data_IF_509606953624
#
_entry.id   IF_509606953624
#
_cell.length_a   1.000
_cell.length_b   1.000
_cell.length_c   1.000
_cell.angle_alpha   90.00
_cell.angle_beta   90.00
_cell.angle_gamma   90.00
#
_symmetry.space_group_name_H-M   'P 1'
#
loop_
_entity.id
_entity.type
_entity.pdbx_description
1 polymer ?
#
# COMPACT_ATOMS: atom_id res chain seq x y z
N UNK A 1 -40.37 8.12 29.08
CA UNK A 1 -41.21 7.12 29.43
C UNK A 1 -41.02 5.81 28.16
N UNK A 2 -39.97 4.90 27.89
CA UNK A 2 -39.36 3.77 26.95
C UNK A 2 -40.56 2.93 27.09
N UNK A 3 -40.97 2.78 26.16
CA UNK A 3 -42.02 1.35 26.20
C UNK A 3 -41.44 0.40 26.17
N UNK A 4 -41.24 -0.73 27.18
CA UNK A 4 -40.79 -1.69 27.22
C UNK A 4 -41.87 -2.71 26.05
N UNK A 5 -41.07 -3.19 25.04
CA UNK A 5 -41.70 -4.15 23.83
C UNK A 5 -41.91 -5.11 24.27
N UNK A 6 -43.48 -5.76 24.06
CA UNK A 6 -43.59 -6.73 24.81
C UNK A 6 -43.78 -8.28 23.70
N UNK A 7 -43.52 -9.22 24.24
CA UNK A 7 -43.26 -10.42 23.85
C UNK A 7 -43.99 -10.65 22.64
N UNK A 8 -45.13 -10.48 22.03
CA UNK A 8 -45.20 -10.20 20.69
C UNK A 8 -44.92 -9.00 19.45
N UNK A 9 -44.16 -8.05 20.18
CA UNK A 9 -43.20 -7.01 19.48
C UNK A 9 -42.39 -7.83 18.78
N UNK A 10 -41.57 -8.58 20.00
CA UNK A 10 -40.11 -9.25 19.83
C UNK A 10 -40.32 -10.37 18.66
N UNK A 11 -41.27 -11.23 18.84
CA UNK A 11 -41.90 -12.34 18.31
C UNK A 11 -42.23 -11.57 16.18
N UNK A 12 -42.75 -10.34 16.28
CA UNK A 12 -43.04 -9.66 15.09
C UNK A 12 -41.68 -9.36 14.25
N UNK A 13 -40.55 -8.71 14.97
CA UNK A 13 -39.47 -8.20 15.11
C UNK A 13 -38.48 -9.25 14.37
N UNK A 14 -38.52 -10.68 15.24
CA UNK A 14 -37.89 -11.69 14.62
C UNK A 14 -38.15 -12.52 13.68
N UNK A 15 -39.93 -12.54 12.97
CA UNK A 15 -40.63 -12.95 12.00
C UNK A 15 -40.19 -12.05 10.90
N UNK A 16 -39.73 -10.44 10.49
CA UNK A 16 -39.23 -9.74 10.07
C UNK A 16 -37.90 -9.85 9.88
N UNK A 17 -36.71 -10.25 10.58
CA UNK A 17 -35.44 -10.49 10.73
C UNK A 17 -35.27 -11.61 9.54
N UNK A 18 -36.27 -12.92 10.00
CA UNK A 18 -35.97 -14.13 9.52
C UNK A 18 -36.32 -14.02 8.01
N UNK A 19 -37.33 -13.11 7.19
CA UNK A 19 -38.05 -12.32 6.24
C UNK A 19 -36.39 -12.24 5.37
N UNK A 20 -36.12 -11.40 5.88
CA UNK A 20 -35.07 -10.48 5.57
C UNK A 20 -33.57 -11.09 5.47
N UNK A 21 -33.33 -12.00 6.35
CA UNK A 21 -32.15 -13.14 6.04
C UNK A 21 -32.12 -13.84 5.32
N UNK A 22 -33.67 -14.54 4.45
CA UNK A 22 -33.94 -15.25 3.59
C UNK A 22 -33.62 -14.46 2.27
N UNK A 23 -33.91 -13.13 2.17
CA UNK A 23 -34.17 -12.60 1.40
C UNK A 23 -32.70 -12.36 0.87
N UNK A 24 -32.21 -11.82 1.88
CA UNK A 24 -30.52 -11.75 1.47
C UNK A 24 -29.22 -12.90 1.31
N UNK A 25 -30.07 -14.14 1.69
CA UNK A 25 -29.50 -15.60 0.85
C UNK A 25 -29.47 -15.70 -0.06
N UNK A 26 -30.62 -15.32 -0.80
CA UNK A 26 -31.52 -15.48 -2.22
C UNK A 26 -30.32 -14.29 -3.10
N UNK A 27 -29.89 -13.07 -2.37
CA UNK A 27 -29.39 -12.31 -3.54
C UNK A 27 -28.12 -12.74 -3.60
N UNK A 28 -27.51 -13.30 -2.29
CA UNK A 28 -26.08 -13.19 -2.32
C UNK A 28 -26.10 -14.71 -3.21
N UNK A 29 -26.96 -15.67 -3.20
CA UNK A 29 -26.83 -16.83 -4.33
C UNK A 29 -27.04 -16.32 -5.77
N UNK A 30 -27.96 -15.30 -6.22
CA UNK A 30 -28.09 -14.29 -7.38
C UNK A 30 -26.50 -13.48 -7.76
N UNK A 31 -26.01 -13.12 -6.80
CA UNK A 31 -24.89 -12.47 -6.80
C UNK A 31 -23.35 -13.30 -7.06
N UNK A 32 -23.72 -14.35 -6.36
CA UNK A 32 -22.74 -15.41 -6.76
C UNK A 32 -22.49 -16.29 -7.90
N UNK A 33 -23.98 -16.26 -8.39
CA UNK A 33 -24.10 -17.02 -9.90
C UNK A 33 -23.52 -15.95 -10.92
N UNK A 34 -24.02 -14.56 -10.73
CA UNK A 34 -23.53 -13.24 -11.62
C UNK A 34 -22.24 -13.01 -11.23
N UNK A 35 -21.34 -13.22 -10.34
CA UNK A 35 -20.29 -12.92 -10.57
C UNK A 35 -18.81 -14.31 -11.32
N UNK A 36 -20.05 -15.37 -11.23
CA UNK A 36 -19.41 -16.26 -11.99
C UNK A 36 -19.10 -16.06 -13.57
N UNK A 37 -20.43 -15.96 -14.13
CA UNK A 37 -20.87 -15.74 -15.13
C UNK A 37 -19.96 -14.67 -15.79
N UNK A 38 -19.64 -13.09 -15.34
CA UNK A 38 -18.67 -12.30 -14.93
C UNK A 38 -17.35 -12.58 -15.39
N UNK A 39 -16.80 -13.45 -14.47
CA UNK A 39 -15.01 -13.58 -14.25
C UNK A 39 -15.06 -14.89 -15.34
N UNK A 40 -15.74 -15.64 -16.17
CA UNK A 40 -15.82 -16.76 -17.12
C UNK A 40 -15.74 -15.58 -18.46
N UNK A 41 -16.63 -14.24 -18.46
CA UNK A 41 -16.55 -13.95 -19.65
C UNK A 41 -15.33 -12.65 -20.04
N UNK A 42 -14.96 -12.51 -18.77
CA UNK A 42 -13.47 -11.81 -18.51
C UNK A 42 -12.66 -12.55 -18.79
N UNK A 43 -12.14 -14.06 -18.13
CA UNK A 43 -11.44 -14.64 -18.56
C UNK A 43 -11.37 -14.99 -20.45
N UNK A 44 -12.43 -14.97 -20.74
CA UNK A 44 -12.47 -15.65 -22.08
C UNK A 44 -12.67 -14.06 -23.34
N UNK A 45 -12.92 -13.42 -23.11
CA UNK A 45 -12.44 -11.83 -23.27
C UNK A 45 -10.78 -11.41 -23.25
N UNK A 46 -10.07 -11.76 -21.99
CA UNK A 46 -8.35 -11.40 -21.80
C UNK A 46 -8.29 -11.94 -22.84
N UNK A 47 -8.48 -13.82 -22.80
CA UNK A 47 -7.45 -14.68 -23.54
C UNK A 47 -7.34 -14.13 -25.23
N UNK A 48 -8.82 -13.99 -25.34
CA UNK A 48 -8.79 -13.75 -26.74
C UNK A 48 -7.99 -12.48 -27.14
N UNK A 49 -7.89 -11.47 -26.44
CA UNK A 49 -7.40 -9.76 -26.76
C UNK A 49 -5.78 -10.46 -26.92
N UNK A 50 -5.43 -11.05 -25.79
CA UNK A 50 -4.25 -11.58 -25.96
C UNK A 50 -3.33 -12.44 -27.19
N UNK A 51 -4.41 -13.41 -27.92
CA UNK A 51 -4.18 -14.00 -28.54
C UNK A 51 -4.38 -13.07 -30.39
N UNK A 52 -5.18 -11.69 -30.09
CA UNK A 52 -5.01 -11.24 -31.12
C UNK A 52 -4.20 -10.03 -31.14
N UNK A 53 -4.10 -9.24 -29.99
CA UNK A 53 -2.47 -8.24 -29.93
C UNK A 53 -1.35 -9.23 -30.82
N UNK A 54 -0.86 -10.38 -30.19
CA UNK A 54 0.06 -11.37 -30.78
C UNK A 54 -0.17 -11.19 -32.09
N UNK A 55 -1.03 -11.96 -32.60
CA UNK A 55 -1.52 -11.79 -34.51
C UNK A 55 -1.02 -10.68 -34.51
N UNK A 56 -1.44 -9.66 -34.51
CA UNK A 56 -1.62 -8.17 -34.57
C UNK A 56 -0.34 -7.76 -34.51
N UNK A 57 0.57 -7.77 -33.67
CA UNK A 57 2.02 -7.64 -33.66
C UNK A 57 3.04 -8.63 -34.36
N UNK A 58 3.03 -9.87 -34.72
CA UNK A 58 3.32 -10.57 -35.75
C UNK A 58 3.28 -9.72 -37.11
N UNK A 59 1.81 -9.72 -37.47
CA UNK A 59 1.56 -9.49 -39.19
C UNK A 59 2.58 -7.72 -39.04
N UNK A 60 2.51 -6.80 -37.92
CA UNK A 60 2.71 -5.56 -37.91
C UNK A 60 4.25 -5.79 -38.70
N UNK A 61 5.33 -6.41 -37.63
CA UNK A 61 6.27 -6.89 -37.81
C UNK A 61 6.84 -7.14 -39.38
N UNK A 62 5.97 -8.12 -39.75
CA UNK A 62 6.07 -8.78 -41.32
C UNK A 62 6.17 -7.27 -42.31
N UNK A 63 4.80 -6.90 -42.04
CA UNK A 63 4.37 -5.94 -42.58
C UNK A 63 5.67 -4.50 -43.29
N UNK A 64 6.37 -4.48 -41.67
CA UNK A 64 7.60 -3.46 -42.13
C UNK A 64 8.52 -3.73 -42.56
N UNK A 65 9.24 -5.48 -42.92
CA UNK A 65 9.77 -6.11 -43.35
C UNK A 65 9.40 -6.02 -45.31
N UNK A 66 8.21 -5.99 -45.15
CA UNK A 66 7.75 -6.10 -46.40
C UNK A 66 7.94 -4.76 -47.26
N UNK A 67 7.63 -3.67 -46.38
CA UNK A 67 8.26 -2.29 -46.41
C UNK A 67 9.22 -1.86 -47.85
N UNK A 68 10.30 -2.59 -47.34
CA UNK A 68 11.90 -2.73 -47.83
C UNK A 68 12.03 -3.34 -48.97
N UNK A 69 10.78 -3.55 -49.75
CA UNK A 69 10.94 -4.03 -51.13
C UNK A 69 9.62 -3.94 -52.04
N UNK A 70 8.64 -3.04 -51.22
CA UNK A 70 7.49 -2.89 -52.05
C UNK A 70 7.51 -1.46 -52.85
N UNK A 71 6.37 -1.98 -53.64
CA UNK A 71 6.34 -0.55 -55.07
C UNK A 71 5.54 0.67 -54.26
N UNK A 72 5.07 1.22 -54.87
CA UNK A 72 4.43 2.71 -54.44
C UNK A 72 3.22 2.59 -53.93
N UNK A 73 2.21 1.68 -54.49
CA UNK A 73 0.99 0.94 -54.41
C UNK A 73 0.86 0.89 -53.26
N UNK A 74 1.79 -0.45 -52.76
CA UNK A 74 1.84 -1.72 -52.02
C UNK A 74 2.23 -0.78 -50.88
N UNK A 75 2.70 0.06 -50.33
CA UNK A 75 3.44 1.02 -49.33
C UNK A 75 2.16 1.92 -48.91
N UNK A 76 1.51 2.21 -49.76
CA UNK A 76 0.16 2.77 -49.35
C UNK A 76 -0.62 1.83 -49.19
N UNK A 77 -0.97 0.89 -49.08
CA UNK A 77 -1.84 -0.61 -48.67
C UNK A 77 -1.49 -1.00 -47.49
N UNK A 78 -0.21 -1.30 -47.24
CA UNK A 78 0.52 -1.28 -45.69
C UNK A 78 0.41 -0.09 -45.02
N UNK A 79 0.07 1.20 -45.16
CA UNK A 79 0.14 2.30 -44.44
C UNK A 79 -1.24 1.88 -44.07
N UNK A 80 -2.10 1.70 -44.84
CA UNK A 80 -4.05 1.84 -44.57
C UNK A 80 -3.82 0.39 -43.40
N UNK A 81 -3.76 -0.61 -43.59
CA UNK A 81 -3.62 -1.22 -42.54
C UNK A 81 -2.75 -1.37 -41.04
N UNK A 82 -1.47 -0.72 -41.23
CA UNK A 82 -1.04 -0.33 -40.21
C UNK A 82 -1.85 0.87 -39.34
N UNK A 83 -2.22 2.03 -39.86
CA UNK A 83 -3.54 2.27 -39.39
C UNK A 83 -4.93 1.97 -39.02
N UNK A 84 -5.23 0.87 -39.54
CA UNK A 84 -5.97 -0.15 -39.04
C UNK A 84 -5.60 -1.20 -37.67
N UNK A 85 -4.84 -1.40 -37.80
CA UNK A 85 -3.74 -1.90 -36.69
C UNK A 85 -3.67 -1.05 -35.17
N UNK A 86 -3.13 -0.10 -35.62
CA UNK A 86 -3.00 1.36 -34.60
C UNK A 86 -4.46 1.32 -33.99
N UNK A 87 -5.86 1.66 -34.36
CA UNK A 87 -7.18 1.75 -34.34
C UNK A 87 -7.68 0.61 -33.57
N UNK A 88 -7.21 -0.53 -34.14
CA UNK A 88 -7.60 -1.78 -33.25
C UNK A 88 -6.77 -2.40 -31.71
N UNK A 89 -5.77 -1.76 -31.52
CA UNK A 89 -4.83 -1.52 -30.44
C UNK A 89 -5.66 -0.85 -29.61
N UNK A 90 -5.94 0.04 -29.82
CA UNK A 90 -6.35 1.76 -29.50
C UNK A 90 -7.59 0.97 -28.56
N UNK A 91 -8.58 0.37 -29.68
CA UNK A 91 -9.72 -0.17 -28.87
C UNK A 91 -9.40 -1.32 -28.13
N UNK A 92 -8.46 -2.27 -28.26
CA UNK A 92 -7.89 -3.23 -26.94
C UNK A 92 -7.62 -3.26 -25.60
N UNK A 93 -7.19 -1.79 -25.56
CA UNK A 93 -6.60 -1.41 -24.50
C UNK A 93 -7.75 -0.59 -23.75
N UNK A 94 -8.79 0.04 -24.26
CA UNK A 94 -10.25 0.48 -23.81
C UNK A 94 -10.53 -0.91 -23.27
N UNK A 95 -10.78 -1.83 -24.10
CA UNK A 95 -11.13 -3.00 -23.49
C UNK A 95 -10.40 -3.76 -21.86
N UNK A 96 -9.66 -3.85 -22.25
CA UNK A 96 -8.50 -4.08 -21.36
C UNK A 96 -8.23 -3.39 -19.68
N UNK A 97 -9.01 -2.21 -20.12
CA UNK A 97 -9.17 -1.02 -18.80
C UNK A 97 -10.47 -1.60 -17.65
N UNK A 98 -11.46 -2.15 -18.46
CA UNK A 98 -12.36 -2.77 -18.21
C UNK A 98 -12.71 -4.63 -17.45
N UNK A 99 -11.93 -4.51 -17.93
CA UNK A 99 -11.40 -5.93 -17.42
C UNK A 99 -10.51 -6.39 -16.12
N UNK A 100 -11.16 -7.39 -14.93
CA UNK A 100 -10.70 -7.26 -13.95
C UNK A 100 -8.66 -7.15 -13.75
N UNK A 101 -8.08 -6.30 -13.25
CA UNK A 101 -6.65 -6.29 -13.77
C UNK A 101 -6.50 -7.57 -12.47
N UNK A 102 -5.25 -8.55 -12.96
CA UNK A 102 -4.60 -9.49 -12.29
C UNK A 102 -3.87 -8.63 -11.45
N UNK A 103 -3.46 -7.65 -11.41
CA UNK A 103 -2.71 -7.31 -10.61
C UNK A 103 -2.90 -6.57 -9.34
N UNK A 104 -3.81 -7.42 -8.29
CA UNK A 104 -3.94 -7.70 -6.86
C UNK A 104 -3.89 -8.68 -6.52
N UNK A 105 -3.40 -9.77 -7.14
CA UNK A 105 -3.22 -11.24 -6.41
C UNK A 105 -1.66 -10.89 -6.59
N UNK A 106 -0.85 -10.18 -7.73
CA UNK A 106 0.54 -10.22 -7.79
C UNK A 106 1.03 -9.06 -6.61
N UNK A 107 0.24 -8.02 -6.47
CA UNK A 107 0.65 -7.08 -5.59
C UNK A 107 0.62 -7.36 -4.48
N UNK A 108 -0.25 -8.44 -4.19
CA UNK A 108 -0.55 -8.76 -2.71
C UNK A 108 0.40 -10.11 -2.42
N UNK A 109 0.69 -10.99 -3.22
CA UNK A 109 2.03 -11.60 -2.85
C UNK A 109 3.38 -11.02 -2.91
N UNK A 110 3.80 -10.02 -4.12
CA UNK A 110 4.62 -9.06 -3.79
C UNK A 110 4.84 -8.22 -2.15
N UNK A 111 3.82 -8.02 -1.94
CA UNK A 111 3.46 -7.22 -0.39
C UNK A 111 3.72 -8.10 0.41
N UNK A 112 3.25 -9.80 0.85
CA UNK A 112 3.59 -10.58 1.63
C UNK A 112 5.51 -10.97 1.53
N UNK A 113 5.31 -11.41 0.63
CA UNK A 113 7.52 -11.34 0.42
C UNK A 113 8.04 -10.45 0.70
N UNK A 114 7.94 -9.41 0.48
CA UNK A 114 8.31 -7.97 1.28
C UNK A 114 8.29 -7.90 2.65
N UNK A 115 6.89 -8.53 3.02
CA UNK A 115 6.93 -8.33 4.81
C UNK A 115 7.80 -9.41 5.50
N UNK A 116 7.53 -10.97 4.28
CA UNK A 116 8.61 -11.73 5.42
C UNK A 116 10.06 -11.59 5.36
N UNK A 117 10.69 -10.61 4.11
CA UNK A 117 11.81 -10.86 4.04
C UNK A 117 12.35 -9.60 5.16
N UNK A 118 12.11 -8.74 5.11
CA UNK A 118 11.72 -7.25 5.87
C UNK A 118 11.64 -7.74 7.82
N UNK A 119 10.91 -8.70 8.40
CA UNK A 119 10.72 -9.32 9.30
C UNK A 119 11.65 -10.23 9.93
N UNK A 120 12.58 -10.83 8.69
CA UNK A 120 13.48 -11.77 8.87
C UNK A 120 14.72 -11.13 8.92
N UNK A 121 15.19 -9.76 8.03
CA UNK A 121 16.19 -8.57 7.98
C UNK A 121 16.04 -8.23 9.59
N UNK A 122 15.28 -8.04 10.26
CA UNK A 122 15.02 -7.19 11.54
C UNK A 122 15.10 -8.15 12.55
N UNK A 123 14.82 -9.17 12.82
CA UNK A 123 15.00 -10.31 13.45
C UNK A 123 16.27 -10.81 13.55
N UNK A 124 16.85 -11.40 12.37
CA UNK A 124 18.62 -11.25 12.18
C UNK A 124 19.36 -9.61 12.97
N UNK A 125 19.22 -8.80 12.45
CA UNK A 125 19.47 -6.97 13.19
C UNK A 125 19.34 -7.27 14.39
N UNK A 126 17.69 -7.46 14.82
CA UNK A 126 17.90 -7.48 16.38
C UNK A 126 18.72 -8.93 17.67
N UNK A 127 19.31 -10.31 16.93
CA UNK A 127 19.66 -10.93 17.54
C UNK A 127 21.46 -10.56 17.68
N UNK A 128 21.46 -9.72 16.02
CA UNK A 128 22.86 -9.50 16.36
C UNK A 128 23.27 -8.45 17.56
N UNK A 129 22.73 -7.28 17.12
CA UNK A 129 22.69 -6.38 18.32
C UNK A 129 22.67 -6.66 20.03
N UNK A 130 21.85 -8.01 20.14
CA UNK A 130 21.92 -8.74 21.63
C UNK A 130 23.22 -9.07 21.67
N UNK A 131 24.22 -9.99 20.64
CA UNK A 131 25.42 -10.53 20.68
C UNK A 131 26.44 -10.24 20.88
N UNK A 132 26.21 -8.82 19.98
CA UNK A 132 27.88 -7.80 19.78
C UNK A 132 27.88 -6.49 19.89
N UNK A 133 27.38 -5.71 20.10
CA UNK A 133 27.38 -4.11 20.26
C UNK A 133 26.47 -3.66 21.24
N UNK A 134 27.17 -2.65 22.02
CA UNK A 134 25.91 -1.98 22.94
C UNK A 134 26.60 -0.08 22.37
N UNK A 135 26.06 -0.22 20.92
CA UNK A 135 25.89 1.04 20.23
C UNK A 135 24.76 1.86 19.96
N UNK A 136 24.74 2.61 20.78
CA UNK A 136 23.50 3.91 20.55
C UNK A 136 23.31 4.04 19.36
N UNK A 137 24.15 4.27 18.51
CA UNK A 137 24.03 4.73 16.65
C UNK A 137 23.34 3.38 16.26
N UNK A 138 23.38 2.05 16.62
CA UNK A 138 22.54 1.26 16.29
C UNK A 138 21.14 1.20 16.75
N UNK A 139 21.11 1.26 17.78
CA UNK A 139 19.63 1.48 18.09
C UNK A 139 18.90 2.17 18.14
N UNK A 140 19.48 3.21 17.14
CA UNK A 140 18.72 4.34 16.55
C UNK A 140 18.32 4.18 14.96
N UNK A 141 19.26 3.75 14.47
CA UNK A 141 19.58 3.36 13.48
C UNK A 141 17.77 2.21 13.13
N UNK A 142 18.01 0.99 14.12
CA UNK A 142 17.25 0.31 14.17
C UNK A 142 15.48 0.58 14.37
N UNK A 143 15.78 2.01 15.21
CA UNK A 143 14.18 2.36 15.30
C UNK A 143 14.32 3.37 13.90
N UNK A 144 15.06 3.94 12.97
CA UNK A 144 14.67 4.46 12.07
C UNK A 144 14.00 3.52 10.86
N UNK A 145 14.71 2.36 11.03
CA UNK A 145 13.87 1.28 9.98
C UNK A 145 12.84 0.77 9.86
N UNK A 146 12.33 0.30 11.58
CA UNK A 146 10.81 0.21 12.07
C UNK A 146 10.11 1.17 11.61
N UNK A 147 10.43 2.49 11.73
CA UNK A 147 9.40 3.54 11.63
C UNK A 147 9.46 3.46 10.65
N UNK A 148 10.56 3.60 9.57
CA UNK A 148 10.26 3.84 7.85
C UNK A 148 9.30 2.74 7.22
N UNK A 149 10.14 0.82 7.92
CA UNK A 149 8.81 0.26 7.34
C UNK A 149 7.54 0.04 7.41
N UNK A 150 6.92 0.58 9.01
CA UNK A 150 5.42 1.20 9.58
C UNK A 150 4.72 1.86 8.57
N UNK A 151 6.12 3.12 8.62
CA UNK A 151 5.12 4.16 7.26
C UNK A 151 4.47 3.34 6.03
N UNK A 152 6.11 2.68 5.37
CA UNK A 152 5.32 2.04 4.43
C UNK A 152 4.27 1.18 4.05
N UNK A 153 4.64 0.27 4.97
CA UNK A 153 3.83 -0.64 5.56
C UNK A 153 2.09 -0.55 5.42
N UNK A 154 1.49 1.27 6.29
CA UNK A 154 0.50 1.48 6.04
C UNK A 154 0.01 2.10 4.89
N UNK A 155 1.08 3.04 3.84
CA UNK A 155 1.15 3.44 2.49
C UNK A 155 0.18 1.98 1.17
N UNK A 156 1.00 0.79 1.47
CA UNK A 156 0.36 0.05 0.84
C UNK A 156 -0.92 -0.65 1.70
N UNK A 157 -1.06 -1.05 2.68
CA UNK A 157 -2.21 -1.24 3.16
C UNK A 157 -3.48 -0.43 2.60
N UNK A 158 -3.46 0.78 2.78
CA UNK A 158 -4.62 1.96 2.03
C UNK A 158 -4.70 1.51 0.82
N UNK A 159 -3.37 1.41 -0.14
CA UNK A 159 -3.45 1.12 -1.83
C UNK A 159 -4.56 0.13 -1.73
N UNK A 160 -4.38 -1.15 -0.54
CA UNK A 160 -5.03 -2.54 -1.06
C UNK A 160 -6.30 -2.76 -0.52
N UNK A 161 -6.96 -2.11 0.92
CA UNK A 161 -8.05 -1.62 0.85
C UNK A 161 -8.70 -0.82 -0.22
N UNK A 162 -7.96 0.32 -0.64
CA UNK A 162 -8.87 1.02 -1.90
C UNK A 162 -9.28 0.07 -3.32
N UNK A 163 -8.42 -0.71 -3.40
CA UNK A 163 -8.29 -1.38 -4.46
C UNK A 163 -9.59 -2.84 -3.86
N UNK A 164 -9.97 -2.73 -2.93
CA UNK A 164 -11.07 -3.50 -2.38
C UNK A 164 -10.52 -5.41 -1.85
N UNK A 165 -8.99 -4.64 -1.60
CA UNK A 165 -8.38 -6.24 -0.99
C UNK A 165 -8.27 -6.11 0.36
N UNK A 166 -9.75 -6.18 1.00
CA UNK A 166 -9.61 -5.30 2.34
C UNK A 166 -8.96 -7.12 3.45
N UNK A 167 -7.74 -6.48 3.99
CA UNK A 167 -7.45 -7.63 5.10
C UNK A 167 -8.26 -7.25 6.24
N UNK A 168 -9.19 -7.77 6.45
CA UNK A 168 -10.18 -7.75 7.72
C UNK A 168 -9.53 -9.61 8.64
N UNK A 169 -8.33 -9.11 8.96
CA UNK A 169 -7.83 -9.59 9.39
C UNK A 169 -7.29 -9.69 11.19
N UNK A 170 -8.14 -10.23 12.22
CA UNK A 170 -7.90 -9.81 13.44
C UNK A 170 -6.34 -9.58 14.22
N UNK A 171 -5.54 -10.27 13.66
CA UNK A 171 -4.62 -9.86 13.94
C UNK A 171 -3.41 -9.18 13.58
N UNK A 172 -3.97 -7.98 12.65
CA UNK A 172 -3.73 -6.60 11.92
C UNK A 172 -3.94 -5.74 12.49
N UNK A 173 -5.55 -5.80 13.46
CA UNK A 173 -5.94 -5.09 14.14
C UNK A 173 -5.51 -4.81 15.87
N UNK A 174 -4.59 -6.55 15.75
CA UNK A 174 -4.23 -6.20 17.18
C UNK A 174 -2.81 -5.95 17.44
N UNK A 175 -2.31 -6.44 16.56
CA UNK A 175 -0.84 -5.36 16.15
C UNK A 175 -0.47 -4.34 15.47
N UNK A 176 -1.49 -3.18 15.50
CA UNK A 176 -1.62 -2.30 15.13
C UNK A 176 -1.48 -1.40 16.35
N UNK A 177 -2.81 -2.12 17.55
CA UNK A 177 -2.61 -1.43 18.67
C UNK A 177 -1.10 -1.64 19.44
N UNK A 178 -0.89 -2.66 19.24
CA UNK A 178 0.72 -2.89 19.86
C UNK A 178 1.62 -2.43 19.68
N UNK A 179 1.90 -1.94 17.89
CA UNK A 179 2.35 -0.96 17.84
C UNK A 179 2.25 0.86 17.86
N UNK A 180 0.97 1.33 18.46
CA UNK A 180 0.90 2.17 18.57
C UNK A 180 1.32 2.48 20.28
N UNK A 181 1.13 1.68 21.03
CA UNK A 181 1.11 1.36 22.76
C UNK A 181 2.74 1.64 22.48
N UNK A 182 3.60 0.44 21.82
CA UNK A 182 4.57 1.22 21.86
C UNK A 182 5.58 2.31 21.19
N UNK A 183 4.72 2.91 20.64
CA UNK A 183 5.49 4.24 19.85
C UNK A 183 4.96 5.40 20.95
N UNK A 184 4.06 4.90 21.80
CA UNK A 184 3.77 5.89 22.68
C UNK A 184 4.44 6.25 24.04
N UNK A 185 4.81 4.63 24.47
CA UNK A 185 5.95 4.49 25.16
C UNK A 185 6.96 4.37 25.09
N UNK A 186 7.44 4.47 23.75
CA UNK A 186 9.17 5.11 23.30
C UNK A 186 9.00 6.87 23.50
N UNK A 187 8.19 7.24 23.04
CA UNK A 187 7.57 8.92 23.15
C UNK A 187 7.84 9.31 24.54
N UNK A 188 7.19 8.72 25.04
CA UNK A 188 7.04 8.94 26.72
C UNK A 188 8.97 8.67 27.20
N UNK A 189 9.36 7.74 27.14
CA UNK A 189 10.81 7.53 27.53
C UNK A 189 11.80 8.42 26.84
N UNK A 190 11.32 8.91 25.69
CA UNK A 190 12.13 9.84 25.13
C UNK A 190 12.19 11.18 25.75
N UNK A 191 10.63 11.80 26.14
CA UNK A 191 10.65 13.13 26.93
C UNK A 191 11.06 13.01 28.27
N UNK A 192 11.57 11.83 29.18
CA UNK A 192 12.19 11.72 29.95
C UNK A 192 13.59 12.12 30.03
N UNK A 193 13.77 11.36 28.90
CA UNK A 193 15.20 11.38 28.76
C UNK A 193 15.85 12.53 28.31
N UNK A 194 14.73 13.15 27.77
CA UNK A 194 14.99 14.91 27.78
C UNK A 194 15.35 15.65 29.07
N UNK A 195 14.33 15.38 29.74
CA UNK A 195 14.47 16.08 31.16
C UNK A 195 15.59 15.78 32.12
N UNK A 196 15.64 14.45 31.89
CA UNK A 196 17.20 13.91 32.61
C UNK A 196 18.63 15.01 32.26
N UNK A 197 18.49 14.46 30.34
CA UNK A 197 19.61 15.35 30.29
C UNK A 197 19.65 16.59 30.37
N UNK A 198 18.70 17.81 29.83
CA UNK A 198 18.30 18.96 30.24
C UNK A 198 18.43 19.45 31.71
N UNK A 199 18.06 18.25 32.88
CA UNK A 199 18.55 18.63 33.95
C UNK A 199 20.24 18.37 34.48
N UNK A 200 20.68 17.13 33.83
CA UNK A 200 21.88 17.53 33.87
C UNK A 200 23.00 18.77 33.07
N UNK A 201 22.74 18.94 31.88
CA UNK A 201 23.05 20.21 31.44
C UNK A 201 22.94 21.39 32.42
N UNK A 202 21.49 21.62 32.67
CA UNK A 202 21.58 22.83 33.62
C UNK A 202 22.62 23.07 34.96
N UNK A 203 22.72 21.32 35.67
CA UNK A 203 23.36 21.17 36.98
C UNK A 203 25.02 21.58 35.92
N UNK A 204 25.84 21.26 35.14
CA UNK A 204 26.70 21.59 34.60
C UNK A 204 26.46 23.03 33.84
N UNK A 205 25.78 23.59 33.70
CA UNK A 205 26.27 25.09 33.10
C UNK A 205 26.47 26.10 34.71
N UNK A 206 25.16 25.30 35.74
CA UNK A 206 25.45 25.49 36.88
C UNK A 206 26.77 25.19 38.12
N UNK A 207 27.39 24.91 37.99
CA UNK A 207 28.75 24.27 37.94
C UNK A 207 29.85 25.18 37.54
N UNK A 208 29.43 26.02 36.48
CA UNK A 208 30.89 26.76 35.95
C UNK A 208 31.65 26.29 34.81
N UNK A 209 31.16 24.73 34.50
CA UNK A 209 32.05 24.61 33.27
C UNK A 209 31.65 24.76 32.38
N UNK A 210 31.82 26.01 31.42
CA UNK A 210 31.61 26.85 30.25
C UNK A 210 33.04 26.11 29.77
N UNK A 211 32.83 25.26 28.99
CA UNK A 211 33.58 25.02 27.23
C UNK A 211 33.16 25.60 26.13
N UNK A 212 33.45 26.57 25.54
CA UNK A 212 33.03 27.35 24.34
C UNK A 212 32.10 26.50 23.64
N UNK A 213 31.34 27.43 23.75
CA UNK A 213 30.50 27.22 22.65
C UNK A 213 29.06 28.01 22.16
N UNK A 214 29.61 29.33 22.14
CA UNK A 214 28.37 30.07 21.68
C UNK A 214 28.98 31.66 21.82
N UNK A 215 29.90 32.01 20.79
CA UNK A 215 30.78 33.17 20.41
C UNK A 215 30.17 33.74 18.89
N UNK A 216 28.85 34.28 18.89
CA UNK A 216 28.33 34.72 17.77
C UNK A 216 26.98 35.77 17.86
N UNK A 217 26.15 35.55 18.89
CA UNK A 217 25.24 36.18 19.71
C UNK A 217 25.32 37.81 20.46
N UNK A 218 26.73 37.62 20.94
CA UNK A 218 26.94 39.01 21.66
C UNK A 218 27.44 40.10 21.49
N UNK A 219 28.49 39.87 20.17
CA UNK A 219 28.98 40.98 19.00
C UNK A 219 28.17 41.89 18.23
N UNK A 220 26.60 41.61 17.94
CA UNK A 220 26.46 42.34 17.14
C UNK A 220 25.36 43.54 17.79
N UNK A 221 25.27 43.45 19.55
CA UNK A 221 24.46 44.22 20.07
C UNK A 221 25.55 45.38 20.72
N UNK A 222 26.78 45.55 20.39
CA UNK A 222 27.53 46.57 20.84
C UNK A 222 28.36 47.47 20.21
N UNK A 223 28.03 46.96 18.44
CA UNK A 223 28.51 47.81 17.34
C UNK A 223 26.94 48.86 16.74
N UNK A 224 26.38 48.60 17.43
CA UNK A 224 24.69 49.63 16.98
C UNK A 224 24.40 50.83 18.17
N UNK A 225 25.29 51.59 18.77
CA UNK A 225 25.82 52.45 20.02
C UNK A 225 26.79 53.02 20.07
N UNK A 226 27.11 53.65 19.10
CA UNK A 226 28.03 54.77 18.38
C UNK A 226 28.01 55.56 16.94
#
# INVERSE_FOLDING_TARGET
MSVVPSVNDCFQEWDGLQKEFQQIQETHRLYKKNLSEVTKLQEQCLATITRQKKKLKELSTALKSCTSSANADEIETIKKIQDFIKGQTSAFFEMEAFLPKKNGFAYKDEYEKFKLCLTVILLVVSFTCRFLVSYRVIDAVFNFLLVWYYCTLTIRESILINNGSRPDGPLYQMFRNQFLSYSLYQSFVQFLQYYYQSGCLYRLRALGERHTMDLTVGEWKRLGQY
#
